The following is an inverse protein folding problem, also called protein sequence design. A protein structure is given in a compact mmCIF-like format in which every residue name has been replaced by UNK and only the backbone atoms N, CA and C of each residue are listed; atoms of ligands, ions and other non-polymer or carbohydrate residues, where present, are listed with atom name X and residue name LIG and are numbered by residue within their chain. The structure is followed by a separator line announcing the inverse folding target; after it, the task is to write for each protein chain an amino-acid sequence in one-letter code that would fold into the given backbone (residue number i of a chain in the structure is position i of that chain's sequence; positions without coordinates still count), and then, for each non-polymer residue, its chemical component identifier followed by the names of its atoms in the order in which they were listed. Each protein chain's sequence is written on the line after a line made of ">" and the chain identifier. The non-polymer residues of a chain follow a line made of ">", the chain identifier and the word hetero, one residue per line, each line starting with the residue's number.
data_IF_313023016213
#
_entry.id   IF_313023016213
#
_cell.length_a   1.000
_cell.length_b   1.000
_cell.length_c   1.000
_cell.angle_alpha   90.00
_cell.angle_beta   90.00
_cell.angle_gamma   90.00
#
_symmetry.space_group_name_H-M   'P 1'
#
loop_
_entity.id
_entity.type
_entity.pdbx_description
1 polymer ?
#
# COMPACT_ATOMS: atom_id res chain seq x y z
N UNK A 1 -9.70 -32.24 3.82
CA UNK A 1 -10.14 -30.69 3.15
C UNK A 1 -11.73 -30.15 3.43
N UNK A 2 -11.98 -28.65 3.12
CA UNK A 2 -13.31 -28.81 3.91
C UNK A 2 -14.11 -29.03 2.42
N UNK A 3 -15.55 -29.34 3.14
CA UNK A 3 -16.32 -30.16 2.08
C UNK A 3 -16.70 -28.78 1.08
N UNK A 4 -16.93 -29.08 0.03
CA UNK A 4 -17.44 -27.91 -0.94
C UNK A 4 -19.26 -27.47 -0.43
N UNK A 5 -19.54 -26.39 -0.31
CA UNK A 5 -20.83 -26.28 -0.31
C UNK A 5 -21.65 -25.15 -1.47
N UNK A 6 -22.56 -25.10 -1.46
CA UNK A 6 -23.50 -24.13 -2.39
C UNK A 6 -24.22 -23.47 -1.59
N UNK A 7 -23.96 -21.77 -2.06
CA UNK A 7 -25.01 -20.90 -1.63
C UNK A 7 -25.65 -19.88 -2.49
N UNK A 8 -27.01 -19.61 -1.82
CA UNK A 8 -27.85 -19.43 -3.18
C UNK A 8 -28.62 -17.58 -1.96
N UNK A 9 -27.52 -16.68 -2.04
CA UNK A 9 -27.40 -15.38 -1.96
C UNK A 9 -28.22 -14.75 -3.05
N UNK A 10 -28.97 -13.55 -2.20
CA UNK A 10 -29.57 -12.59 -3.16
C UNK A 10 -28.49 -11.46 -3.73
N UNK A 11 -27.37 -11.19 -3.11
CA UNK A 11 -26.11 -10.69 -3.68
C UNK A 11 -25.09 -10.65 -2.69
N UNK A 12 -23.76 -10.87 -3.51
CA UNK A 12 -22.64 -10.72 -2.94
C UNK A 12 -21.64 -9.98 -3.05
N UNK A 13 -20.91 -9.53 -2.11
CA UNK A 13 -20.28 -8.44 -2.23
C UNK A 13 -18.61 -8.73 -1.51
N UNK A 14 -18.08 -8.47 -2.63
CA UNK A 14 -16.80 -9.00 -2.26
C UNK A 14 -15.93 -7.96 -1.82
N UNK A 15 -15.53 -7.87 -0.83
CA UNK A 15 -14.49 -7.03 0.16
C UNK A 15 -13.28 -7.54 -0.05
N UNK A 16 -12.71 -8.11 -0.76
CA UNK A 16 -11.38 -8.78 -0.73
C UNK A 16 -10.27 -7.69 -1.03
N UNK A 17 -10.64 -6.31 -1.59
CA UNK A 17 -9.29 -5.41 -1.54
C UNK A 17 -9.04 -5.19 -2.72
N UNK A 18 -8.09 -3.98 -3.02
CA UNK A 18 -7.94 -3.79 -4.50
C UNK A 18 -6.24 -3.90 -4.79
N UNK A 19 -5.77 -4.00 -5.81
CA UNK A 19 -4.75 -3.96 -6.52
C UNK A 19 -3.84 -2.73 -7.66
N UNK A 20 -3.04 -1.89 -7.35
CA UNK A 20 -2.38 -1.19 -8.22
C UNK A 20 -2.88 -1.46 -9.72
N UNK A 21 -2.82 -0.97 -10.48
CA UNK A 21 -2.41 -1.15 -12.43
C UNK A 21 -0.96 -0.41 -12.54
N UNK A 22 -0.37 -1.49 -13.03
CA UNK A 22 1.00 -0.91 -13.60
C UNK A 22 0.77 -0.99 -15.06
N UNK A 23 -0.33 -0.86 -15.93
CA UNK A 23 -0.52 -0.86 -17.23
C UNK A 23 0.46 0.17 -18.16
N UNK A 24 0.16 0.82 -17.70
CA UNK A 24 0.87 2.55 -18.62
C UNK A 24 2.63 2.30 -17.94
N UNK A 25 2.85 1.95 -17.08
CA UNK A 25 4.70 1.55 -17.05
C UNK A 25 5.12 0.26 -17.04
N UNK A 26 4.63 -0.29 -17.68
CA UNK A 26 4.96 -1.67 -18.33
C UNK A 26 6.22 -1.62 -18.67
N UNK A 27 6.22 -0.77 -19.81
CA UNK A 27 8.09 -0.53 -20.44
C UNK A 27 8.67 0.34 -19.62
N UNK A 28 8.66 0.94 -18.63
CA UNK A 28 9.55 1.52 -17.93
C UNK A 28 10.07 0.63 -16.86
N UNK A 29 11.45 0.77 -16.61
CA UNK A 29 12.17 -0.08 -15.47
C UNK A 29 11.56 0.12 -14.00
N UNK A 30 10.54 0.15 -13.52
CA UNK A 30 9.80 0.10 -12.28
C UNK A 30 9.66 -1.20 -11.81
N UNK A 31 10.39 -1.09 -10.47
CA UNK A 31 10.32 -2.89 -9.32
C UNK A 31 9.97 -2.17 -8.19
N UNK A 32 8.62 -2.87 -7.60
CA UNK A 32 8.17 -2.79 -6.91
C UNK A 32 8.30 -4.02 -6.08
N UNK A 33 7.62 -3.50 -4.88
CA UNK A 33 7.70 -5.01 -3.58
C UNK A 33 6.76 -5.92 -3.97
N UNK A 34 7.14 -7.36 -4.26
CA UNK A 34 6.19 -8.44 -4.75
C UNK A 34 5.38 -8.68 -3.56
N UNK A 35 4.84 -8.19 -2.38
CA UNK A 35 3.64 -8.57 -1.28
C UNK A 35 3.14 -7.37 -1.50
N UNK A 36 3.34 -6.16 -1.61
CA UNK A 36 2.81 -5.23 -1.52
C UNK A 36 2.24 -4.27 -2.67
N UNK A 37 2.77 -4.19 -3.56
CA UNK A 37 2.88 -3.65 -5.26
C UNK A 37 3.24 -2.07 -5.08
N UNK A 38 3.80 -1.62 -3.80
CA UNK A 38 4.00 -0.49 -3.59
C UNK A 38 5.69 -0.16 -4.27
N UNK A 39 6.47 0.88 -3.90
CA UNK A 39 7.55 1.44 -3.86
C UNK A 39 8.52 0.69 -3.03
N UNK A 40 8.82 -0.29 -2.93
CA UNK A 40 10.07 -1.12 -2.09
C UNK A 40 11.14 -0.40 -1.05
N UNK A 41 11.27 0.50 -1.17
CA UNK A 41 11.76 1.45 -0.12
C UNK A 41 10.30 1.80 0.64
N UNK A 42 9.36 2.56 0.53
CA UNK A 42 8.00 2.31 1.26
C UNK A 42 7.49 1.40 1.60
N UNK A 43 7.47 0.05 0.98
CA UNK A 43 6.72 -0.80 1.48
C UNK A 43 7.55 -1.40 2.50
N UNK A 44 9.23 -1.22 2.52
CA UNK A 44 9.89 -1.87 3.83
C UNK A 44 9.45 -0.57 4.88
N UNK A 45 9.70 0.50 4.48
CA UNK A 45 9.26 1.51 6.04
C UNK A 45 7.73 1.36 6.32
N UNK A 46 6.46 1.05 5.91
CA UNK A 46 5.01 0.47 6.29
C UNK A 46 5.16 -0.94 7.16
N UNK A 47 5.89 -1.45 6.57
CA UNK A 47 6.39 -2.91 7.05
C UNK A 47 6.73 -2.86 8.66
N UNK A 48 8.19 -2.44 8.75
CA UNK A 48 8.49 -1.57 9.72
C UNK A 48 7.58 -0.79 11.00
N UNK A 49 7.55 -0.12 10.02
CA UNK A 49 6.01 0.76 11.37
C UNK A 49 5.06 -0.36 11.77
N UNK A 50 4.69 -1.44 10.77
CA UNK A 50 3.48 -2.12 11.33
C UNK A 50 4.19 -3.09 12.27
N UNK A 51 5.32 -4.04 12.19
CA UNK A 51 6.29 -4.86 13.54
C UNK A 51 6.16 -3.95 14.49
N UNK A 52 6.98 -3.05 14.49
CA UNK A 52 7.00 -2.59 15.60
C UNK A 52 5.75 -1.72 16.21
N UNK A 53 4.60 -1.61 15.48
CA UNK A 53 3.52 -1.24 16.59
C UNK A 53 3.06 -2.86 17.00
N UNK A 54 2.96 -3.69 16.46
CA UNK A 54 2.63 -5.22 17.11
C UNK A 54 3.52 -5.82 18.03
N UNK A 55 4.72 -5.10 18.21
CA UNK A 55 5.73 -5.66 19.14
C UNK A 55 5.37 -4.63 20.60
N UNK A 56 4.67 -3.54 20.61
CA UNK A 56 3.96 -2.69 21.46
C UNK A 56 2.81 -2.98 22.61
N UNK A 57 2.27 -4.26 21.82
CA UNK A 57 1.40 -4.52 23.13
C UNK A 57 0.15 -4.02 22.67
N UNK A 58 0.29 -2.95 22.00
CA UNK A 58 -1.00 -1.94 21.83
C UNK A 58 -1.39 -2.40 20.34
N UNK A 59 -2.57 -2.97 20.11
CA UNK A 59 -3.19 -3.63 18.96
C UNK A 59 -4.01 -2.21 18.17
N UNK A 60 -4.49 -0.92 19.04
CA UNK A 60 -4.88 0.23 18.25
C UNK A 60 -2.98 0.82 17.82
N UNK A 61 -2.24 0.70 18.23
CA UNK A 61 -1.22 1.40 17.55
C UNK A 61 -0.80 0.85 16.11
N UNK A 62 -1.20 -0.30 16.47
CA UNK A 62 -0.49 -1.50 15.27
C UNK A 62 -2.20 -1.76 14.09
N UNK A 63 -1.90 -0.19 13.38
CA UNK A 63 -2.46 0.26 12.45
C UNK A 63 -2.90 1.30 12.47
N UNK A 64 -3.23 2.53 13.52
CA UNK A 64 -3.44 3.46 13.50
C UNK A 64 -2.55 4.55 12.23
N UNK A 65 -3.16 4.44 11.34
CA UNK A 65 -3.20 5.32 10.09
C UNK A 65 -3.29 6.71 9.93
N UNK A 66 -4.01 6.96 11.18
CA UNK A 66 -3.89 8.56 11.53
C UNK A 66 -2.90 9.10 11.73
N UNK A 67 -2.04 8.15 12.42
CA UNK A 67 -0.39 9.30 12.92
C UNK A 67 0.63 8.88 12.19
N UNK A 68 0.04 8.41 11.08
CA UNK A 68 1.27 8.33 9.91
C UNK A 68 1.61 9.75 9.42
N UNK A 69 3.20 9.73 8.94
CA UNK A 69 3.86 10.77 8.46
C UNK A 69 3.67 10.84 6.88
N UNK A 70 3.72 11.95 5.96
CA UNK A 70 3.54 11.74 4.65
C UNK A 70 5.16 10.89 4.59
N UNK A 71 5.14 9.76 4.16
CA UNK A 71 6.73 9.42 3.17
C UNK A 71 7.36 10.74 2.13
N UNK A 72 8.77 11.08 2.13
CA UNK A 72 9.51 11.73 1.65
C UNK A 72 9.22 11.10 0.67
N UNK A 73 9.75 11.88 -0.81
CA UNK A 73 9.77 11.61 -2.27
C UNK A 73 11.00 10.84 -2.80
N UNK A 74 11.84 10.40 -2.21
CA UNK A 74 13.12 9.33 -2.13
C UNK A 74 12.40 8.22 -1.68
N UNK A 75 11.10 7.86 -1.05
CA UNK A 75 10.52 6.60 -0.64
C UNK A 75 9.38 6.46 -1.44
N UNK A 76 9.17 7.20 -2.60
CA UNK A 76 8.45 6.84 -3.53
C UNK A 76 9.34 6.55 -4.89
N UNK A 77 10.51 6.64 -4.85
CA UNK A 77 11.34 6.46 -6.01
C UNK A 77 11.19 4.81 -6.36
N UNK A 78 11.02 4.58 -7.63
CA UNK A 78 11.67 3.67 -8.09
C UNK A 78 12.87 3.53 -8.80
N UNK A 79 13.68 2.46 -9.22
CA UNK A 79 15.01 2.38 -10.08
C UNK A 79 14.86 3.17 -11.84
N UNK A 80 13.62 3.44 -12.62
CA UNK A 80 13.22 3.91 -13.13
C UNK A 80 13.37 5.57 -12.52
N UNK A 81 14.33 6.60 -13.83
CA UNK A 81 14.89 7.96 -13.16
C UNK A 81 14.10 8.96 -13.49
N UNK A 82 13.85 9.74 -12.40
CA UNK A 82 12.66 10.67 -12.34
C UNK A 82 11.24 10.20 -12.38
N UNK A 83 10.72 9.14 -12.11
CA UNK A 83 9.63 8.35 -11.77
C UNK A 83 9.58 8.02 -10.34
N UNK A 84 8.10 8.86 -9.96
CA UNK A 84 7.60 8.78 -8.36
C UNK A 84 6.25 7.93 -8.73
N UNK A 85 6.24 7.06 -7.80
CA UNK A 85 4.78 6.31 -7.78
C UNK A 85 3.96 7.00 -6.21
N UNK A 86 2.42 7.96 -6.36
CA UNK A 86 1.84 8.93 -5.73
C UNK A 86 0.97 7.73 -5.55
N UNK A 87 0.54 8.55 -4.42
CA UNK A 87 -0.94 8.71 -4.02
C UNK A 87 -1.40 6.87 -3.87
N UNK A 88 -2.40 6.63 -3.39
CA UNK A 88 -2.96 5.14 -3.51
C UNK A 88 -1.88 3.81 -4.13
N UNK A 89 -1.70 4.43 -5.03
CA UNK A 89 -0.77 3.33 -6.13
C UNK A 89 0.84 3.16 -5.52
N UNK A 90 1.42 4.01 -4.81
CA UNK A 90 2.37 4.12 -3.76
C UNK A 90 2.35 3.63 -2.33
N UNK A 91 0.70 2.90 -2.04
CA UNK A 91 0.69 2.15 -0.84
C UNK A 91 0.55 1.15 -0.77
N UNK A 92 0.10 0.22 -2.56
CA UNK A 92 -0.04 -0.79 -3.17
C UNK A 92 -1.19 -1.19 -2.86
N UNK A 93 -1.43 -2.67 -2.07
CA UNK A 93 -1.76 -3.38 -1.53
C UNK A 93 -2.29 -2.75 0.06
N UNK A 94 -1.57 -2.09 0.93
CA UNK A 94 -2.26 -1.50 1.99
C UNK A 94 -2.86 -0.47 1.95
N UNK A 95 -3.70 -0.97 3.27
CA UNK A 95 -4.78 -0.56 3.53
C UNK A 95 -4.73 0.78 4.18
N UNK A 96 -3.18 1.15 5.05
CA UNK A 96 -3.09 2.70 5.78
C UNK A 96 -3.05 3.72 4.85
N UNK A 97 -3.09 4.01 3.31
CA UNK A 97 -3.69 4.91 2.92
C UNK A 97 -4.58 5.62 3.46
N UNK A 98 -4.19 7.07 3.29
CA UNK A 98 -5.05 8.21 3.37
C UNK A 98 -5.07 9.22 2.46
N UNK A 99 -6.12 9.95 2.20
CA UNK A 99 -5.95 11.01 0.79
C UNK A 99 -5.11 12.32 1.58
N UNK A 100 -5.22 12.74 2.86
CA UNK A 100 -4.05 14.02 3.18
C UNK A 100 -3.25 13.20 2.90
N UNK A 101 -2.39 11.73 3.15
CA UNK A 101 -0.93 11.60 2.32
C UNK A 101 -1.21 11.74 1.09
N UNK A 102 -1.52 11.29 0.38
CA UNK A 102 -1.39 11.37 -0.74
C UNK A 102 -1.20 12.91 -1.64
N UNK A 103 -2.04 13.66 -0.88
CA UNK A 103 -1.89 15.43 -1.37
C UNK A 103 -0.59 15.46 -1.20
N UNK A 104 -0.15 15.16 0.17
CA UNK A 104 1.21 15.90 0.42
C UNK A 104 2.50 15.34 -0.12
N UNK A 105 1.97 13.79 -1.12
CA UNK A 105 3.30 13.30 -1.33
C UNK A 105 3.25 14.13 -2.93
N UNK A 106 2.12 14.90 -3.55
CA UNK A 106 2.18 15.69 -4.92
C UNK A 106 2.47 16.84 -4.35
N UNK A 107 3.13 17.65 -3.26
CA UNK A 107 3.25 18.90 -2.89
C UNK A 107 4.84 18.81 -2.85
N UNK A 108 5.42 17.40 -2.84
CA UNK A 108 6.81 17.28 -2.10
C UNK A 108 7.52 16.59 -3.39
N UNK A 109 6.85 16.13 -4.65
CA UNK A 109 7.90 15.73 -5.39
C UNK A 109 7.90 16.57 -6.32
#
# INVERSE_FOLDING_TARGET
>A
APEAFELRPQALVSHVGYRPSYDLARELQVHVCYASEGPMKLAASLLAARVAAESSGDAAAAGDCLKQAAPGPELLTTPEPRFHILGSKSYGRSSSFLLMVGHKQVEAV
#
